data_IF_151709249216
#
_entry.id   IF_151709249216
#
_cell.length_a   1.000
_cell.length_b   1.000
_cell.length_c   1.000
_cell.angle_alpha   90.00
_cell.angle_beta   90.00
_cell.angle_gamma   90.00
#
_symmetry.space_group_name_H-M   'P 1'
#
loop_
_entity.id
_entity.type
_entity.pdbx_description
1 polymer ?
#
# COMPACT_ATOMS: atom_id res chain seq x y z
N UNK A 1 -8.23 38.86 -41.34
CA UNK A 1 -9.08 38.88 -40.13
C UNK A 1 -8.67 37.33 -40.18
N UNK A 2 -8.46 37.41 -38.80
CA UNK A 2 -8.83 36.38 -38.25
C UNK A 2 -7.97 34.98 -37.61
N UNK A 3 -6.90 34.43 -36.58
CA UNK A 3 -6.28 33.44 -36.48
C UNK A 3 -7.22 32.48 -36.24
N UNK A 4 -7.03 31.44 -36.10
CA UNK A 4 -7.41 29.96 -35.69
C UNK A 4 -6.23 28.97 -35.16
N UNK A 5 -6.20 29.73 -34.54
CA UNK A 5 -5.36 29.07 -33.28
C UNK A 5 -6.36 27.73 -32.92
N UNK A 6 -6.02 26.54 -33.14
CA UNK A 6 -6.43 25.92 -31.98
C UNK A 6 -5.78 23.71 -32.49
N UNK A 7 -4.34 23.71 -32.16
CA UNK A 7 -4.24 22.95 -30.74
C UNK A 7 -4.32 21.47 -30.49
N UNK A 8 -4.09 20.53 -31.37
CA UNK A 8 -4.29 19.44 -31.77
C UNK A 8 -3.47 18.74 -30.53
N UNK A 9 -3.67 18.65 -28.70
CA UNK A 9 -3.17 18.82 -27.44
C UNK A 9 -3.14 16.86 -27.45
N UNK A 10 -1.82 16.84 -27.74
CA UNK A 10 -1.28 15.40 -27.40
C UNK A 10 -2.08 14.66 -26.15
N UNK A 11 -3.23 13.68 -26.67
CA UNK A 11 -3.86 12.67 -25.87
C UNK A 11 -2.66 12.18 -24.56
N UNK A 12 -2.03 12.72 -23.28
CA UNK A 12 -1.41 12.67 -22.73
C UNK A 12 -2.31 11.51 -22.12
N UNK A 13 -2.05 9.38 -22.44
CA UNK A 13 -2.46 8.92 -21.53
C UNK A 13 -2.08 9.24 -19.93
N UNK A 14 -3.29 10.01 -19.25
CA UNK A 14 -3.21 9.96 -17.74
C UNK A 14 -3.87 8.65 -17.25
N UNK A 15 -2.95 7.65 -16.83
CA UNK A 15 -3.24 6.83 -16.66
C UNK A 15 -3.76 7.27 -14.94
N UNK A 16 -4.52 7.35 -14.59
CA UNK A 16 -5.58 7.19 -13.15
C UNK A 16 -4.63 5.95 -12.72
N UNK A 17 -4.04 5.55 -12.00
CA UNK A 17 -3.95 3.98 -11.45
C UNK A 17 -4.72 4.15 -10.23
N UNK A 18 -5.94 3.83 -10.08
CA UNK A 18 -6.76 3.46 -9.51
C UNK A 18 -6.07 3.03 -8.20
N UNK A 19 -5.49 3.31 -7.50
CA UNK A 19 -4.88 2.86 -6.10
C UNK A 19 -5.84 2.52 -5.12
N UNK A 20 -6.09 1.00 -5.61
CA UNK A 20 -7.19 0.42 -4.99
C UNK A 20 -7.03 0.22 -3.05
N UNK A 21 -7.59 0.44 -2.37
CA UNK A 21 -7.79 1.12 -1.33
C UNK A 21 -6.59 -0.49 -0.44
N UNK A 22 -6.04 -0.56 0.37
CA UNK A 22 -5.28 -1.59 1.10
C UNK A 22 -6.38 -2.59 1.46
N UNK A 23 -6.39 -3.69 0.95
CA UNK A 23 -7.41 -4.73 1.33
C UNK A 23 -7.16 -5.51 2.87
N UNK A 24 -7.46 -5.08 3.77
CA UNK A 24 -7.72 -5.49 5.18
C UNK A 24 -7.68 -6.81 5.47
N UNK A 25 -6.95 -7.42 5.21
CA UNK A 25 -6.80 -9.18 5.39
C UNK A 25 -6.30 -9.57 6.48
N UNK A 26 -7.25 -11.15 7.07
CA UNK A 26 -6.78 -11.47 8.09
C UNK A 26 -5.81 -12.73 7.90
N UNK A 27 -4.85 -12.39 8.85
CA UNK A 27 -3.12 -13.31 8.73
C UNK A 27 -2.62 -13.72 9.88
N UNK A 28 -2.01 -15.31 10.27
CA UNK A 28 -2.01 -15.59 11.23
C UNK A 28 -0.04 -14.52 11.43
N UNK A 29 0.22 -14.41 12.52
CA UNK A 29 0.82 -13.74 13.35
C UNK A 29 2.36 -14.77 13.18
N UNK A 30 3.18 -14.15 12.98
CA UNK A 30 4.53 -15.07 12.68
C UNK A 30 5.28 -15.34 13.91
N UNK A 31 4.90 -14.48 14.71
CA UNK A 31 5.30 -14.54 16.30
C UNK A 31 4.41 -16.17 17.09
N UNK A 32 3.11 -15.18 17.76
CA UNK A 32 1.99 -15.99 18.30
C UNK A 32 1.34 -16.97 17.70
N UNK A 33 1.19 -16.80 16.19
CA UNK A 33 -0.05 -17.51 16.01
C UNK A 33 -1.19 -17.22 15.73
N UNK A 34 -1.44 -16.14 16.38
CA UNK A 34 -2.96 -15.48 16.08
C UNK A 34 -3.45 -14.70 15.54
N UNK A 35 -4.70 -14.75 15.05
CA UNK A 35 -5.37 -13.98 14.00
C UNK A 35 -5.60 -13.07 14.34
N UNK A 36 -4.88 -12.30 13.15
CA UNK A 36 -5.30 -10.15 13.15
C UNK A 36 -5.77 -9.83 12.07
N UNK A 37 -5.69 -8.36 12.07
CA UNK A 37 -6.02 -8.05 10.71
C UNK A 37 -5.09 -7.06 10.30
N UNK A 38 -4.58 -7.68 9.22
CA UNK A 38 -3.23 -7.26 8.46
C UNK A 38 -3.38 -5.87 7.17
N UNK A 39 -2.96 -4.49 7.87
CA UNK A 39 -3.55 -3.46 7.37
C UNK A 39 -3.09 -3.03 6.13
N UNK A 40 -2.06 -3.98 5.44
CA UNK A 40 -1.18 -3.92 4.37
C UNK A 40 -0.63 -5.29 3.79
N UNK A 41 -0.77 -5.95 2.84
CA UNK A 41 -0.06 -6.71 2.10
C UNK A 41 1.33 -7.68 2.76
N UNK A 42 1.92 -6.41 3.22
CA UNK A 42 3.13 -7.23 3.80
C UNK A 42 3.18 -7.07 5.37
N UNK A 43 2.18 -7.02 6.17
CA UNK A 43 1.87 -7.28 7.72
C UNK A 43 1.75 -9.07 7.89
N UNK A 44 2.75 -8.62 8.47
CA UNK A 44 2.44 -10.79 9.11
C UNK A 44 2.84 -10.86 10.53
N UNK A 45 2.93 -9.22 11.54
CA UNK A 45 2.95 -9.59 12.62
C UNK A 45 2.01 -8.57 13.18
N UNK A 46 1.29 -9.35 14.13
CA UNK A 46 0.01 -8.89 15.07
C UNK A 46 0.72 -7.28 15.85
N UNK A 47 -0.06 -6.38 16.35
CA UNK A 47 0.40 -5.14 16.38
C UNK A 47 0.52 -5.63 18.25
N UNK A 48 -0.05 -6.34 18.96
CA UNK A 48 0.82 -7.22 19.97
C UNK A 48 2.37 -7.37 20.23
N UNK A 49 2.47 -8.35 19.17
CA UNK A 49 3.78 -8.69 19.35
C UNK A 49 4.89 -8.02 18.38
N UNK A 50 4.08 -7.02 17.48
CA UNK A 50 5.13 -5.75 17.27
C UNK A 50 5.35 -4.55 18.07
N UNK A 51 4.30 -4.44 19.43
CA UNK A 51 4.47 -3.49 20.42
C UNK A 51 4.92 -4.26 21.42
N UNK A 52 5.58 -5.61 21.06
CA UNK A 52 6.50 -6.44 22.49
C UNK A 52 8.09 -6.27 22.18
N UNK A 53 8.63 -5.61 20.79
CA UNK A 53 9.97 -4.80 20.91
C UNK A 53 10.77 -6.41 20.43
N UNK A 54 10.78 -7.38 19.99
CA UNK A 54 10.98 -8.58 19.59
C UNK A 54 11.90 -8.70 18.24
N UNK A 55 11.27 -8.00 17.50
CA UNK A 55 11.44 -7.92 16.18
C UNK A 55 12.04 -6.87 15.20
N UNK A 56 12.53 -5.79 16.03
CA UNK A 56 13.41 -4.57 15.74
C UNK A 56 14.75 -4.69 15.72
N UNK A 57 15.28 -6.29 16.03
CA UNK A 57 16.93 -6.42 15.62
C UNK A 57 17.06 -6.51 14.34
N UNK A 58 17.30 -5.99 13.42
CA UNK A 58 17.35 -6.00 12.20
C UNK A 58 19.06 -5.47 12.28
N UNK A 59 19.49 -6.30 12.03
CA UNK A 59 21.43 -6.42 11.62
C UNK A 59 22.40 -5.75 12.74
N UNK A 60 23.31 -6.43 13.14
CA UNK A 60 24.96 -6.04 13.11
C UNK A 60 25.06 -5.98 12.14
#
# INVERSE_FOLDING_TARGET
MVDNIDKSIDSGDAGYEEETPPEIKERKCLKCREIFPSQWAGERICKRCKSSGSWRNGSV
#
